data_IF_689558883285
#
_entry.id   IF_689558883285
#
_cell.length_a   1.000
_cell.length_b   1.000
_cell.length_c   1.000
_cell.angle_alpha   90.00
_cell.angle_beta   90.00
_cell.angle_gamma   90.00
#
_symmetry.space_group_name_H-M   'P 1'
#
loop_
_entity.id
_entity.type
_entity.pdbx_description
1 polymer ?
#
# COMPACT_ATOMS: atom_id res chain seq x y z
N UNK A 1 -75.29 14.64 -46.31
CA UNK A 1 -74.36 15.10 -47.44
C UNK A 1 -73.91 16.34 -47.59
N UNK A 2 -72.81 16.28 -47.82
CA UNK A 2 -71.77 17.45 -47.60
C UNK A 2 -69.94 16.65 -47.93
N UNK A 3 -69.95 16.57 -49.17
CA UNK A 3 -68.73 16.08 -49.83
C UNK A 3 -67.82 17.40 -49.21
N UNK A 4 -66.77 16.32 -48.57
CA UNK A 4 -65.19 17.24 -48.36
C UNK A 4 -64.36 16.47 -49.53
N UNK A 5 -64.11 16.93 -50.80
CA UNK A 5 -62.77 17.17 -51.24
C UNK A 5 -61.97 17.27 -50.54
N UNK A 6 -60.94 16.21 -50.74
CA UNK A 6 -59.56 16.10 -50.19
C UNK A 6 -58.48 16.42 -51.41
N UNK A 7 -58.07 17.70 -51.17
CA UNK A 7 -56.61 18.06 -52.08
C UNK A 7 -55.74 18.09 -51.39
N UNK A 8 -54.65 17.46 -52.08
CA UNK A 8 -53.56 16.50 -51.99
C UNK A 8 -52.83 17.74 -52.35
N UNK A 9 -51.98 18.34 -51.01
CA UNK A 9 -51.34 19.05 -50.76
C UNK A 9 -49.77 18.17 -51.06
N UNK A 10 -49.01 18.82 -51.88
CA UNK A 10 -47.70 17.93 -52.60
C UNK A 10 -47.31 17.55 -51.82
N UNK A 11 -45.68 16.73 -51.59
CA UNK A 11 -45.21 16.21 -50.73
C UNK A 11 -43.86 16.81 -51.22
N UNK A 12 -43.67 18.22 -49.43
CA UNK A 12 -42.47 18.48 -49.46
C UNK A 12 -41.69 18.13 -48.94
N UNK A 13 -40.17 17.64 -49.19
CA UNK A 13 -39.53 17.50 -48.22
C UNK A 13 -39.41 17.60 -47.20
N UNK A 14 -39.52 16.42 -46.09
CA UNK A 14 -39.62 16.72 -44.08
C UNK A 14 -38.64 16.25 -44.47
N UNK A 15 -37.68 16.91 -44.19
CA UNK A 15 -36.47 17.38 -43.63
C UNK A 15 -36.61 16.66 -42.00
N UNK A 16 -36.62 15.71 -41.90
CA UNK A 16 -36.39 14.76 -40.51
C UNK A 16 -35.18 15.46 -40.33
N UNK A 17 -35.00 16.43 -38.93
CA UNK A 17 -33.65 16.97 -38.11
C UNK A 17 -33.26 16.11 -37.60
N UNK A 18 -32.93 14.47 -38.02
CA UNK A 18 -32.67 13.08 -37.61
C UNK A 18 -31.18 13.04 -37.83
N UNK A 19 -31.33 12.93 -39.63
CA UNK A 19 -30.10 12.69 -40.28
C UNK A 19 -28.96 14.00 -40.34
N UNK A 20 -28.73 15.24 -39.30
CA UNK A 20 -27.53 15.88 -39.30
C UNK A 20 -26.61 15.09 -38.64
N UNK A 21 -25.55 15.24 -39.30
CA UNK A 21 -24.29 14.56 -38.58
C UNK A 21 -23.63 15.33 -36.98
N UNK A 22 -24.29 14.80 -36.29
CA UNK A 22 -24.33 15.46 -34.74
C UNK A 22 -22.64 15.55 -35.03
N UNK A 23 -21.96 16.70 -34.86
CA UNK A 23 -20.69 16.94 -34.55
C UNK A 23 -19.91 16.12 -33.60
N UNK A 24 -18.79 15.49 -33.62
CA UNK A 24 -17.91 14.34 -32.69
C UNK A 24 -17.65 15.56 -31.71
N UNK A 25 -18.36 16.32 -31.42
CA UNK A 25 -17.64 17.36 -30.12
C UNK A 25 -18.71 16.67 -29.40
N UNK A 26 -19.70 16.79 -29.53
CA UNK A 26 -21.71 16.51 -28.90
C UNK A 26 -21.57 15.01 -28.37
N UNK A 27 -20.79 13.65 -29.03
CA UNK A 27 -20.67 12.61 -28.66
C UNK A 27 -19.42 12.47 -27.60
N UNK A 28 -18.19 13.01 -27.69
CA UNK A 28 -17.21 13.53 -26.81
C UNK A 28 -17.68 14.05 -25.60
N UNK A 29 -18.45 15.35 -25.27
CA UNK A 29 -18.99 15.26 -24.29
C UNK A 29 -20.07 14.35 -23.26
N UNK A 30 -20.46 14.15 -24.37
CA UNK A 30 -21.96 13.11 -23.54
C UNK A 30 -20.56 11.81 -22.86
N UNK A 31 -19.92 11.39 -23.62
CA UNK A 31 -19.01 10.12 -23.22
C UNK A 31 -17.73 11.11 -21.86
N UNK A 32 -18.04 12.49 -21.97
CA UNK A 32 -17.12 12.93 -21.00
C UNK A 32 -17.64 12.66 -19.50
N UNK A 33 -19.18 13.53 -19.91
CA UNK A 33 -19.69 13.73 -18.82
C UNK A 33 -20.27 12.16 -17.98
N UNK A 34 -20.06 11.19 -18.27
CA UNK A 34 -20.57 9.53 -18.18
C UNK A 34 -19.51 9.70 -17.30
N UNK A 35 -18.36 9.60 -17.71
CA UNK A 35 -17.39 9.10 -17.26
C UNK A 35 -16.24 10.52 -16.50
N UNK A 36 -17.37 11.26 -15.73
CA UNK A 36 -16.81 12.27 -15.55
C UNK A 36 -15.41 12.22 -14.34
N UNK A 37 -15.71 11.66 -13.31
CA UNK A 37 -14.74 11.03 -12.42
C UNK A 37 -13.35 10.63 -12.99
N UNK A 38 -13.57 9.96 -13.54
CA UNK A 38 -12.02 9.07 -14.45
C UNK A 38 -11.04 10.05 -15.18
N UNK A 39 -12.30 10.69 -16.02
CA UNK A 39 -11.56 11.69 -16.94
C UNK A 39 -10.78 13.01 -16.14
N UNK A 40 -11.61 13.23 -14.84
CA UNK A 40 -11.15 14.41 -14.00
C UNK A 40 -9.90 13.84 -13.14
N UNK A 41 -10.00 12.85 -12.81
CA UNK A 41 -8.46 11.93 -12.06
C UNK A 41 -7.18 12.00 -12.93
N UNK A 42 -7.30 11.77 -14.18
CA UNK A 42 -6.66 11.30 -15.10
C UNK A 42 -5.83 12.78 -15.31
N UNK A 43 -6.76 13.69 -15.86
CA UNK A 43 -6.07 15.06 -16.04
C UNK A 43 -5.63 15.78 -14.92
N UNK A 44 -6.16 15.09 -13.46
CA UNK A 44 -5.15 15.65 -12.13
C UNK A 44 -4.27 14.72 -12.25
N UNK A 45 -3.97 13.69 -12.41
CA UNK A 45 -2.59 13.61 -12.63
C UNK A 45 -1.58 13.56 -13.67
N UNK A 46 -2.26 14.25 -15.01
CA UNK A 46 -1.11 14.43 -16.11
C UNK A 46 -0.95 16.19 -15.20
N UNK A 47 -1.93 17.07 -14.94
CA UNK A 47 -1.47 18.26 -14.12
C UNK A 47 -0.89 18.47 -13.07
N UNK A 48 -0.85 17.76 -12.12
CA UNK A 48 0.03 17.08 -11.36
C UNK A 48 1.47 16.58 -11.25
N UNK A 49 1.76 16.18 -12.38
CA UNK A 49 2.71 15.82 -13.25
C UNK A 49 3.85 16.85 -13.42
N UNK A 50 3.13 17.86 -14.88
CA UNK A 50 3.09 18.91 -15.48
C UNK A 50 3.91 19.59 -14.24
N UNK A 51 2.98 20.19 -13.66
CA UNK A 51 3.07 21.19 -12.40
C UNK A 51 4.07 20.91 -11.46
N UNK A 52 4.23 19.92 -11.09
CA UNK A 52 5.22 19.08 -10.07
C UNK A 52 6.81 19.24 -10.77
N UNK A 53 6.97 18.91 -12.01
CA UNK A 53 8.08 18.97 -13.11
C UNK A 53 8.23 20.21 -13.44
N UNK A 54 7.24 21.67 -13.39
CA UNK A 54 7.49 22.89 -13.59
C UNK A 54 8.01 24.05 -12.81
N UNK A 55 7.37 23.21 -11.27
CA UNK A 55 8.23 23.86 -10.22
C UNK A 55 9.57 23.31 -9.76
N UNK A 56 9.97 22.25 -10.84
CA UNK A 56 11.31 21.74 -9.81
C UNK A 56 12.04 22.38 -11.36
N UNK A 57 11.82 23.27 -12.33
CA UNK A 57 12.79 24.08 -13.54
C UNK A 57 13.05 25.58 -12.73
N UNK A 58 12.48 25.99 -11.64
CA UNK A 58 12.30 27.40 -10.69
C UNK A 58 13.24 26.97 -9.66
N UNK A 59 14.14 28.30 -9.26
CA UNK A 59 14.76 28.42 -8.09
C UNK A 59 13.79 27.05 -6.70
N UNK A 60 15.29 26.02 -6.30
CA UNK A 60 14.36 25.33 -5.45
C UNK A 60 13.77 26.01 -4.12
N UNK A 61 12.32 25.54 -4.41
CA UNK A 61 11.44 26.41 -3.38
C UNK A 61 11.55 25.55 -2.24
N UNK A 62 11.15 27.08 -1.06
CA UNK A 62 10.69 26.53 0.42
C UNK A 62 10.70 25.31 0.76
N UNK A 63 10.79 24.44 1.46
CA UNK A 63 10.22 23.04 2.42
C UNK A 63 8.70 23.73 2.83
N UNK A 64 8.19 24.94 3.34
CA UNK A 64 7.18 24.95 3.55
C UNK A 64 5.98 24.79 2.00
N UNK A 65 6.77 25.24 1.63
CA UNK A 65 5.70 25.86 0.10
C UNK A 65 5.57 24.50 -0.53
N UNK A 66 6.50 22.85 -0.32
CA UNK A 66 6.15 22.14 -0.96
C UNK A 66 5.25 21.63 0.12
N UNK A 67 4.85 21.60 1.23
CA UNK A 67 4.23 21.22 2.07
C UNK A 67 2.72 21.64 2.12
N UNK A 68 2.63 23.13 1.95
CA UNK A 68 1.65 23.55 1.34
C UNK A 68 0.64 23.00 -0.08
N UNK A 69 1.66 22.68 -1.09
CA UNK A 69 1.07 22.62 -2.68
C UNK A 69 0.50 21.00 -2.28
N UNK A 70 1.20 20.03 -1.00
CA UNK A 70 0.98 18.91 -1.17
C UNK A 70 -0.33 18.69 0.01
N UNK A 71 -0.54 19.80 0.75
CA UNK A 71 -1.33 19.95 2.03
C UNK A 71 -2.89 19.18 1.23
N UNK A 72 -3.36 19.37 0.29
CA UNK A 72 -4.90 18.96 -0.30
C UNK A 72 -4.27 16.90 -0.31
N UNK A 73 -3.54 16.71 -0.83
CA UNK A 73 -3.01 15.43 -1.01
C UNK A 73 -3.13 14.65 0.05
N UNK A 74 -2.48 15.38 1.12
CA UNK A 74 -2.75 14.54 2.45
C UNK A 74 -3.75 14.22 3.18
N UNK A 75 -4.77 15.69 3.25
CA UNK A 75 -6.16 15.89 3.07
C UNK A 75 -6.81 14.44 2.74
N UNK A 76 -6.95 14.47 1.34
CA UNK A 76 -7.33 13.44 0.55
C UNK A 76 -6.40 11.89 1.79
N UNK A 77 -5.64 11.67 1.49
CA UNK A 77 -5.15 10.50 2.09
C UNK A 77 -5.64 10.70 4.00
N UNK A 78 -5.67 10.99 4.55
CA UNK A 78 -6.10 11.00 5.82
C UNK A 78 -7.57 10.94 5.64
N UNK A 79 -8.52 11.34 4.55
CA UNK A 79 -9.94 11.03 4.32
C UNK A 79 -10.13 9.58 3.96
N UNK A 80 -8.95 8.87 3.14
CA UNK A 80 -9.37 7.75 2.70
C UNK A 80 -8.81 6.98 4.08
N UNK A 81 -7.74 6.84 4.76
CA UNK A 81 -7.42 6.01 5.61
C UNK A 81 -8.61 6.25 6.95
N UNK A 82 -9.38 7.73 7.39
CA UNK A 82 -10.50 7.38 8.15
C UNK A 82 -11.29 6.52 7.97
N UNK A 83 -11.81 6.26 6.46
CA UNK A 83 -12.98 5.33 6.30
C UNK A 83 -12.40 3.61 6.25
N UNK A 84 -11.07 3.26 6.00
CA UNK A 84 -10.91 2.20 5.92
C UNK A 84 -11.38 1.11 7.02
N UNK A 85 -11.16 1.24 8.14
CA UNK A 85 -11.82 0.48 9.47
C UNK A 85 -13.45 0.10 9.26
N UNK A 86 -14.19 1.22 9.62
CA UNK A 86 -15.33 0.92 9.49
C UNK A 86 -15.82 0.53 8.46
N UNK A 87 -15.26 0.81 7.08
CA UNK A 87 -15.86 0.09 5.75
C UNK A 87 -15.13 -1.75 5.73
N UNK A 88 -14.20 -1.57 6.27
CA UNK A 88 -13.98 -3.25 6.30
C UNK A 88 -14.16 -3.85 7.11
N UNK A 89 -15.19 -3.43 8.62
CA UNK A 89 -15.51 -4.05 9.56
C UNK A 89 -17.12 -4.22 8.92
N UNK A 90 -17.83 -2.80 8.48
CA UNK A 90 -19.48 -3.26 7.83
C UNK A 90 -19.15 -4.34 6.50
N UNK A 91 -18.34 -4.31 5.68
CA UNK A 91 -18.27 -4.73 4.56
C UNK A 91 -17.81 -6.41 4.86
N UNK A 92 -17.13 -6.60 5.20
CA UNK A 92 -16.99 -7.90 6.14
C UNK A 92 -17.94 -8.76 6.29
N UNK A 93 -18.69 -8.08 7.96
CA UNK A 93 -19.39 -8.90 8.42
C UNK A 93 -20.77 -8.44 7.62
N UNK A 94 -21.14 -7.70 7.16
CA UNK A 94 -22.39 -8.08 5.66
C UNK A 94 -21.96 -9.31 4.80
N UNK A 95 -20.80 -9.01 4.03
CA UNK A 95 -20.77 -10.02 3.06
C UNK A 95 -20.56 -11.54 3.28
N UNK A 96 -20.36 -11.94 4.59
CA UNK A 96 -20.01 -13.43 5.41
C UNK A 96 -21.32 -13.73 6.34
N UNK A 97 -22.00 -12.81 6.74
CA UNK A 97 -23.07 -13.29 6.98
C UNK A 97 -24.23 -13.95 6.40
N UNK A 98 -24.40 -13.01 4.82
CA UNK A 98 -25.53 -13.39 3.57
C UNK A 98 -25.05 -14.31 3.38
N UNK A 99 -24.04 -15.31 3.42
CA UNK A 99 -23.70 -16.80 2.80
C UNK A 99 -23.68 -17.73 4.16
N UNK A 100 -24.16 -19.14 3.44
CA UNK A 100 -24.05 -20.43 4.38
C UNK A 100 -22.70 -20.71 4.47
N UNK A 101 -22.78 -20.87 5.79
CA UNK A 101 -20.98 -21.03 6.20
C UNK A 101 -20.43 -22.27 5.44
N UNK A 102 -20.95 -23.05 4.76
CA UNK A 102 -20.13 -24.18 3.86
C UNK A 102 -19.65 -23.40 2.45
N UNK A 103 -20.86 -22.54 2.19
CA UNK A 103 -20.97 -21.70 0.97
C UNK A 103 -19.33 -20.47 0.94
N UNK A 104 -19.46 -19.85 2.35
CA UNK A 104 -18.36 -19.27 2.48
C UNK A 104 -17.27 -19.58 2.98
N UNK A 105 -17.13 -20.79 3.04
CA UNK A 105 -16.00 -21.99 2.86
C UNK A 105 -15.32 -21.83 1.63
N UNK A 106 -16.16 -22.38 0.72
CA UNK A 106 -15.66 -22.68 -0.34
C UNK A 106 -15.56 -21.31 -1.43
N UNK A 107 -15.76 -20.29 -1.09
CA UNK A 107 -15.55 -19.29 -1.73
C UNK A 107 -14.43 -18.36 -1.36
N UNK A 108 -13.99 -19.08 -0.03
CA UNK A 108 -13.39 -18.31 0.43
C UNK A 108 -11.71 -18.98 0.06
N UNK A 109 -12.34 -20.85 -0.04
CA UNK A 109 -10.54 -21.35 -0.57
C UNK A 109 -10.38 -20.81 -1.98
N UNK A 110 -11.47 -20.89 -2.80
CA UNK A 110 -11.27 -20.44 -4.10
C UNK A 110 -10.37 -19.28 -4.35
N UNK A 111 -11.24 -18.17 -3.64
CA UNK A 111 -10.11 -16.93 -3.26
C UNK A 111 -8.92 -16.98 -2.87
N UNK A 112 -8.56 -17.95 -2.08
CA UNK A 112 -7.21 -18.00 -1.72
C UNK A 112 -6.23 -18.50 -2.33
N UNK A 113 -6.68 -19.77 -2.90
CA UNK A 113 -5.85 -20.61 -4.26
C UNK A 113 -6.03 -19.28 -5.16
N UNK A 114 -6.90 -18.44 -5.52
CA UNK A 114 -6.41 -17.37 -6.65
C UNK A 114 -5.12 -16.56 -6.41
N UNK A 115 -5.29 -15.88 -5.22
CA UNK A 115 -4.48 -14.90 -4.08
C UNK A 115 -3.10 -15.64 -4.54
N UNK A 116 -2.95 -16.58 -3.74
CA UNK A 116 -1.53 -17.16 -3.87
C UNK A 116 -1.04 -17.55 -5.33
N UNK A 117 -1.78 -18.33 -5.95
CA UNK A 117 -1.48 -18.45 -7.33
C UNK A 117 -0.77 -17.13 -8.12
N UNK A 118 -1.78 -16.07 -8.16
CA UNK A 118 -1.16 -15.18 -8.50
C UNK A 118 -0.09 -14.15 -8.11
N UNK A 119 -0.25 -14.22 -7.03
CA UNK A 119 0.86 -13.51 -5.89
C UNK A 119 2.38 -14.60 -6.59
N UNK A 120 2.31 -15.96 -6.20
CA UNK A 120 3.42 -16.37 -6.71
C UNK A 120 3.89 -16.15 -8.18
N UNK A 121 3.27 -16.34 -9.07
CA UNK A 121 3.39 -15.72 -10.66
C UNK A 121 3.83 -14.29 -10.63
N UNK A 122 3.63 -13.67 -10.19
CA UNK A 122 4.20 -12.00 -10.33
C UNK A 122 5.55 -11.92 -9.32
N UNK A 123 5.62 -13.15 -8.38
CA UNK A 123 7.25 -12.92 -7.66
C UNK A 123 7.99 -13.58 -8.39
N UNK A 124 7.11 -14.52 -9.49
CA UNK A 124 8.34 -15.76 -10.32
C UNK A 124 8.96 -14.61 -11.50
N UNK A 125 7.92 -13.65 -12.01
CA UNK A 125 7.84 -12.91 -12.87
C UNK A 125 8.81 -11.73 -12.41
N UNK A 126 8.46 -11.35 -11.37
CA UNK A 126 9.58 -10.15 -10.97
C UNK A 126 10.92 -10.88 -10.78
N UNK A 127 11.00 -11.99 -10.10
CA UNK A 127 12.89 -12.46 -10.12
C UNK A 127 13.50 -12.28 -11.32
N UNK A 128 12.28 -13.01 -12.18
CA UNK A 128 13.00 -13.53 -13.58
C UNK A 128 13.51 -11.81 -14.44
N UNK A 129 12.69 -11.26 -14.38
CA UNK A 129 12.77 -9.52 -14.83
C UNK A 129 14.11 -9.49 -14.24
N UNK A 130 14.57 -8.79 -12.62
CA UNK A 130 15.97 -8.59 -11.82
C UNK A 130 16.70 -9.67 -12.76
N UNK A 131 16.74 -10.91 -12.32
CA UNK A 131 17.66 -11.34 -13.06
C UNK A 131 17.81 -11.54 -14.61
N UNK A 132 16.91 -11.06 -15.78
CA UNK A 132 17.76 -10.76 -16.78
C UNK A 132 18.18 -9.59 -16.99
N UNK A 133 17.49 -8.38 -16.58
CA UNK A 133 18.01 -7.06 -16.66
C UNK A 133 19.19 -6.69 -15.75
N UNK A 134 19.76 -7.26 -14.97
CA UNK A 134 19.94 -6.84 -13.44
C UNK A 134 19.94 -5.46 -13.35
N UNK A 135 19.26 -4.79 -12.96
CA UNK A 135 19.04 -2.98 -12.78
C UNK A 135 20.27 -2.89 -11.72
N UNK A 136 20.89 -1.97 -11.99
CA UNK A 136 21.61 -1.35 -11.26
C UNK A 136 23.23 -1.19 -11.35
N UNK A 137 24.33 -0.19 -11.00
CA UNK A 137 25.46 -0.19 -11.23
C UNK A 137 26.35 -0.13 -10.24
N UNK A 138 26.90 -1.74 -10.30
CA UNK A 138 27.67 -2.09 -9.01
C UNK A 138 28.92 -0.86 -8.26
N UNK A 139 29.11 -0.40 -9.62
CA UNK A 139 30.06 0.82 -9.59
C UNK A 139 29.99 1.90 -8.39
N UNK A 140 28.37 2.44 -7.98
CA UNK A 140 27.82 3.56 -7.55
C UNK A 140 27.31 3.18 -6.11
N UNK A 141 27.66 1.83 -5.45
CA UNK A 141 27.59 1.36 -4.37
C UNK A 141 28.78 1.85 -3.14
N UNK A 142 30.12 2.06 -3.49
CA UNK A 142 31.17 2.15 -2.86
C UNK A 142 30.69 4.13 -2.30
N UNK A 143 30.33 5.06 -2.86
CA UNK A 143 29.80 6.45 -2.75
C UNK A 143 28.96 6.83 -1.77
N UNK A 144 27.95 5.70 -1.45
CA UNK A 144 26.88 5.67 -0.80
C UNK A 144 27.31 5.40 0.98
N UNK A 145 27.38 6.70 1.65
CA UNK A 145 27.77 6.68 3.26
C UNK A 145 26.71 5.31 3.76
N UNK A 146 27.32 4.95 4.70
CA UNK A 146 26.15 3.61 5.34
C UNK A 146 25.41 4.51 6.11
N UNK A 147 24.50 5.27 5.89
CA UNK A 147 23.69 5.35 6.46
C UNK A 147 23.62 4.05 7.38
N UNK A 148 23.74 4.12 8.90
CA UNK A 148 23.06 2.85 9.86
C UNK A 148 22.54 1.45 9.63
N UNK A 149 23.08 0.70 9.41
CA UNK A 149 22.11 -0.46 9.19
C UNK A 149 21.23 -0.92 10.19
N UNK A 150 20.41 -0.72 9.19
CA UNK A 150 18.74 -1.50 9.61
C UNK A 150 18.79 -2.45 10.29
N UNK A 151 18.78 -2.50 11.96
CA UNK A 151 18.36 -3.57 12.60
C UNK A 151 18.42 -5.09 11.98
N UNK A 152 19.15 -6.40 11.69
CA UNK A 152 18.96 -7.02 11.23
C UNK A 152 17.84 -8.34 12.15
N UNK A 153 16.78 -7.29 11.52
CA UNK A 153 15.27 -8.18 11.59
C UNK A 153 15.45 -9.65 11.04
N UNK A 154 14.93 -10.33 12.05
CA UNK A 154 14.96 -11.84 11.65
C UNK A 154 13.66 -12.12 10.54
N UNK A 155 13.79 -13.17 9.55
CA UNK A 155 12.74 -13.44 8.49
C UNK A 155 11.66 -14.30 9.93
N UNK A 156 11.63 -14.96 10.54
CA UNK A 156 11.26 -15.52 11.62
C UNK A 156 10.87 -14.62 12.89
N UNK A 157 11.00 -13.94 12.84
CA UNK A 157 10.56 -12.53 13.82
C UNK A 157 9.81 -11.95 12.86
N UNK A 158 9.86 -11.43 11.81
CA UNK A 158 8.86 -11.08 11.05
C UNK A 158 7.71 -12.11 10.84
N UNK A 159 8.05 -13.54 10.39
CA UNK A 159 6.47 -14.53 10.53
C UNK A 159 5.62 -14.76 11.81
N UNK A 160 6.67 -14.43 12.78
CA UNK A 160 5.75 -14.55 14.42
C UNK A 160 4.96 -13.11 14.36
N UNK A 161 5.97 -11.85 13.96
CA UNK A 161 4.88 -10.82 14.20
C UNK A 161 3.08 -11.22 13.09
N UNK A 162 3.88 -11.87 12.20
CA UNK A 162 2.52 -12.02 11.28
C UNK A 162 1.46 -12.75 12.06
N UNK A 163 1.30 -13.58 12.56
CA UNK A 163 0.93 -14.42 13.20
C UNK A 163 0.59 -13.90 14.71
N UNK A 164 0.93 -13.15 15.16
CA UNK A 164 0.94 -12.15 16.74
C UNK A 164 -0.02 -11.31 16.29
N UNK A 165 0.63 -10.79 14.96
CA UNK A 165 -1.05 -9.62 14.45
C UNK A 165 -2.18 -10.40 13.81
N UNK A 166 -2.73 -11.44 13.61
CA UNK A 166 -4.04 -12.12 13.08
C UNK A 166 -4.37 -12.11 14.01
N UNK A 167 -3.91 -12.30 15.84
CA UNK A 167 -4.94 -12.68 16.84
C UNK A 167 -4.16 -11.15 17.55
N UNK A 168 -5.10 -10.45 17.29
CA UNK A 168 -4.65 -9.39 18.28
C UNK A 168 -4.88 -9.58 19.78
N UNK A 169 -4.22 -8.98 20.90
CA UNK A 169 -4.86 -9.01 21.97
C UNK A 169 -6.08 -8.24 22.44
N UNK A 170 -6.24 -7.31 21.94
CA UNK A 170 -7.11 -6.44 22.09
C UNK A 170 -8.05 -6.27 20.72
N UNK A 171 -9.39 -6.08 20.59
CA UNK A 171 -9.62 -5.25 19.41
C UNK A 171 -9.90 -3.88 18.96
N UNK A 172 -10.18 -3.45 20.60
CA UNK A 172 -9.65 -1.54 19.81
C UNK A 172 -8.56 -0.79 20.02
N UNK A 173 -7.84 -1.75 20.54
CA UNK A 173 -5.98 -1.42 20.43
C UNK A 173 -5.64 -1.97 18.91
N UNK A 174 -6.10 -2.79 18.48
CA UNK A 174 -5.82 -3.19 17.07
C UNK A 174 -6.20 -1.61 16.06
N UNK A 175 -7.27 -1.50 16.41
CA UNK A 175 -7.63 -0.21 15.24
C UNK A 175 -6.39 0.78 15.44
N UNK A 176 -5.61 1.24 16.29
CA UNK A 176 -4.54 2.05 16.27
C UNK A 176 -2.88 1.88 16.36
N UNK A 177 -3.24 -0.06 16.52
CA UNK A 177 -1.26 0.01 17.39
C UNK A 177 -1.61 -1.26 16.90
N UNK A 178 -0.29 -1.91 16.37
CA UNK A 178 0.39 -3.18 15.65
C UNK A 178 1.52 -3.83 16.86
N UNK A 179 1.70 -5.26 16.81
CA UNK A 179 2.77 -5.46 17.59
C UNK A 179 4.07 -5.84 16.45
N UNK A 180 5.07 -5.30 16.73
CA UNK A 180 6.27 -5.50 16.07
C UNK A 180 7.69 -6.00 16.90
N UNK A 181 8.20 -6.75 16.55
CA UNK A 181 9.78 -7.07 17.62
C UNK A 181 10.82 -6.08 17.07
N UNK A 182 11.55 -5.23 18.22
CA UNK A 182 12.51 -4.57 17.85
C UNK A 182 13.75 -5.36 18.57
N UNK A 183 15.21 -4.84 17.96
CA UNK A 183 15.76 -5.55 18.63
C UNK A 183 16.79 -4.49 19.50
N UNK A 184 16.46 -4.03 20.61
CA UNK A 184 17.18 -3.33 21.13
C UNK A 184 18.16 -3.99 21.94
N UNK A 185 19.72 -2.26 21.82
CA UNK A 185 20.97 -3.23 22.24
C UNK A 185 20.70 -2.53 23.91
N UNK A 186 20.79 -3.25 24.74
CA UNK A 186 20.86 -3.50 26.41
C UNK A 186 22.33 -3.47 26.61
N UNK A 187 22.81 -2.60 27.68
CA UNK A 187 24.03 -2.58 28.65
C UNK A 187 23.97 -3.58 29.49
N UNK A 188 25.09 -4.14 29.13
CA UNK A 188 24.82 -5.43 30.10
C UNK A 188 26.12 -4.80 31.05
N UNK A 189 25.86 -5.35 32.40
CA UNK A 189 26.85 -4.23 33.60
C UNK A 189 27.84 -5.18 33.42
N UNK A 190 29.04 -4.58 33.51
CA UNK A 190 30.55 -6.03 33.17
C UNK A 190 30.90 -6.83 34.01
N UNK A 191 30.55 -8.11 33.39
CA UNK A 191 30.69 -9.15 34.18
C UNK A 191 32.25 -9.27 34.39
N UNK A 192 32.66 -8.89 35.79
CA UNK A 192 34.02 -9.35 36.35
C UNK A 192 34.57 -10.17 36.11
N UNK A 193 35.18 -11.28 35.28
CA UNK A 193 35.29 -12.61 35.02
C UNK A 193 36.50 -12.35 35.35
N UNK A 194 36.77 -13.13 36.87
CA UNK A 194 38.10 -13.43 37.55
C UNK A 194 38.87 -14.61 36.64
N UNK A 195 39.53 -14.27 35.67
CA UNK A 195 40.55 -15.21 35.14
C UNK A 195 41.56 -15.63 36.29
N UNK A 196 41.42 -16.87 36.53
CA UNK A 196 42.80 -17.31 37.56
C UNK A 196 43.75 -17.08 36.64
N UNK A 197 45.20 -17.15 37.96
CA UNK A 197 46.68 -16.54 37.37
C UNK A 197 47.09 -17.58 36.62
N UNK A 198 46.75 -17.58 35.25
CA UNK A 198 47.37 -18.52 33.99
C UNK A 198 49.34 -17.69 34.07
N UNK A 199 50.09 -18.04 34.63
CA UNK A 199 51.73 -18.16 34.84
C UNK A 199 52.05 -18.57 33.53
N UNK A 200 51.73 -17.20 32.29
CA UNK A 200 52.00 -17.99 31.20
C UNK A 200 53.76 -17.55 31.07
N UNK A 201 54.34 -18.72 30.66
CA UNK A 201 55.69 -18.42 30.81
C UNK A 201 56.30 -18.08 28.76
N UNK A 202 56.59 -16.63 28.89
CA UNK A 202 56.84 -16.25 27.74
C UNK A 202 58.33 -16.36 27.64
N UNK A 203 58.74 -17.35 26.65
CA UNK A 203 60.30 -16.91 26.41
C UNK A 203 60.89 -16.25 25.37
N UNK A 204 61.49 -14.71 25.21
CA UNK A 204 62.12 -13.84 24.42
C UNK A 204 63.27 -14.02 24.30
N UNK A 205 64.18 -14.46 23.59
CA UNK A 205 65.75 -14.44 23.54
C UNK A 205 66.62 -14.61 24.67
N UNK A 206 66.26 -15.72 25.10
CA UNK A 206 66.92 -16.52 26.57
C UNK A 206 66.37 -15.71 27.67
N UNK A 207 65.68 -15.02 28.10
CA UNK A 207 65.35 -14.41 29.42
C UNK A 207 64.07 -14.99 29.36
N UNK A 208 63.65 -15.36 30.81
CA UNK A 208 61.96 -15.80 31.19
C UNK A 208 61.41 -14.33 32.06
N UNK A 209 60.31 -14.30 31.48
CA UNK A 209 59.18 -13.06 31.76
C UNK A 209 58.05 -13.57 32.25
N UNK A 210 58.05 -13.38 33.59
CA UNK A 210 56.94 -14.22 34.13
C UNK A 210 56.15 -12.97 34.48
N UNK A 211 54.56 -12.80 33.21
CA UNK A 211 53.73 -11.85 33.38
C UNK A 211 52.21 -12.49 34.23
N UNK A 212 52.09 -11.98 35.17
CA UNK A 212 51.14 -12.01 35.71
C UNK A 212 49.93 -11.00 35.13
N UNK A 213 48.98 -11.30 34.52
CA UNK A 213 47.93 -10.74 33.85
C UNK A 213 46.87 -10.78 34.60
N UNK A 214 46.81 -9.33 35.72
CA UNK A 214 45.65 -9.18 36.51
C UNK A 214 44.84 -7.80 35.84
N UNK A 215 43.38 -8.57 35.47
CA UNK A 215 42.15 -7.99 35.62
C UNK A 215 42.23 -7.70 33.70
N UNK A 216 40.94 -7.96 33.30
CA UNK A 216 41.10 -7.58 31.56
C UNK A 216 39.67 -7.13 32.08
N UNK A 217 39.38 -5.76 32.24
CA UNK A 217 38.34 -4.73 32.27
C UNK A 217 37.42 -5.07 30.92
N UNK A 218 36.61 -5.80 30.83
CA UNK A 218 36.20 -5.99 29.59
C UNK A 218 34.55 -4.66 29.46
N UNK A 219 34.75 -3.59 28.96
CA UNK A 219 34.08 -2.55 28.70
C UNK A 219 32.44 -3.00 28.55
N UNK A 220 31.46 -2.78 28.73
CA UNK A 220 30.23 -2.66 29.02
C UNK A 220 30.00 -3.21 27.87
N UNK A 221 29.43 -4.34 27.40
CA UNK A 221 29.01 -5.49 26.63
C UNK A 221 27.57 -5.24 26.39
N UNK A 222 27.46 -4.86 25.00
CA UNK A 222 26.15 -4.19 24.97
C UNK A 222 25.28 -5.74 24.03
N UNK A 223 24.26 -6.09 25.08
CA UNK A 223 24.10 -7.57 24.33
C UNK A 223 22.30 -7.38 23.72
N UNK A 224 22.34 -7.56 22.23
CA UNK A 224 21.11 -7.36 21.59
C UNK A 224 20.22 -8.64 22.30
N UNK A 225 19.11 -7.34 22.52
CA UNK A 225 17.78 -8.13 23.34
C UNK A 225 16.37 -8.13 22.32
N UNK A 226 15.69 -8.97 21.75
CA UNK A 226 14.37 -8.48 21.19
C UNK A 226 13.56 -8.07 22.17
N UNK A 227 12.61 -7.60 22.02
CA UNK A 227 11.23 -7.32 22.70
C UNK A 227 10.05 -7.08 21.41
N UNK A 228 8.96 -7.19 22.17
CA UNK A 228 8.01 -7.26 21.41
C UNK A 228 7.43 -5.15 21.67
N UNK A 229 7.14 -4.76 21.14
CA UNK A 229 6.78 -2.88 21.29
C UNK A 229 5.36 -3.10 20.05
N UNK A 230 4.39 -2.04 20.75
CA UNK A 230 3.55 -1.72 20.24
C UNK A 230 4.09 -0.32 19.38
N UNK A 231 3.81 -0.64 17.75
CA UNK A 231 3.81 0.38 16.85
C UNK A 231 2.83 0.94 16.45
N UNK A 232 2.06 2.46 16.44
CA UNK A 232 1.36 3.29 16.11
C UNK A 232 1.16 2.89 14.40
N UNK A 233 -0.51 2.36 14.37
CA UNK A 233 -0.78 1.88 12.74
C UNK A 233 -1.42 0.65 13.07
N UNK A 234 -2.85 0.81 12.10
CA UNK A 234 -3.85 0.01 12.47
C UNK A 234 -3.85 -1.43 12.30
N UNK A 235 -3.94 -2.17 12.67
CA UNK A 235 -3.61 -3.67 12.53
C UNK A 235 -4.42 -4.08 11.58
N UNK A 236 -4.34 -4.10 10.23
CA UNK A 236 -5.34 -4.58 9.21
C UNK A 236 -5.78 -5.83 9.34
N UNK A 237 -4.51 -6.99 9.66
CA UNK A 237 -4.57 -8.36 9.39
C UNK A 237 -5.60 -8.62 10.69
N UNK A 238 -5.55 -7.97 11.79
CA UNK A 238 -6.30 -8.99 12.87
C UNK A 238 -7.66 -8.08 13.06
N UNK A 239 -7.90 -7.27 12.33
CA UNK A 239 -8.86 -6.38 12.38
C UNK A 239 -9.82 -7.80 11.37
N UNK A 240 -9.34 -7.96 10.22
CA UNK A 240 -10.11 -8.55 8.83
C UNK A 240 -10.16 -10.24 9.64
N UNK A 241 -9.38 -10.77 10.28
CA UNK A 241 -9.20 -12.22 10.82
C UNK A 241 -10.15 -12.08 11.90
N UNK A 242 -10.27 -11.65 12.68
CA UNK A 242 -11.23 -11.38 13.83
C UNK A 242 -12.70 -11.01 13.32
N UNK A 243 -12.75 -10.05 11.95
CA UNK A 243 -14.52 -9.93 11.78
C UNK A 243 -14.89 -10.66 10.78
N UNK A 244 -13.76 -11.58 10.14
CA UNK A 244 -14.17 -12.57 9.55
C UNK A 244 -14.79 -13.53 10.17
N UNK A 245 -13.89 -13.96 11.19
CA UNK A 245 -14.61 -14.86 12.40
C UNK A 245 -16.21 -15.02 12.83
N UNK A 246 -16.09 -13.22 13.15
CA UNK A 246 -17.57 -12.54 13.27
C UNK A 246 -18.51 -12.75 12.53
N UNK A 247 -18.32 -12.87 11.46
CA UNK A 247 -19.19 -12.81 10.50
C UNK A 247 -19.66 -14.26 10.42
N UNK A 248 -18.82 -14.98 9.79
CA UNK A 248 -18.98 -16.34 9.95
C UNK A 248 -19.90 -16.93 10.81
N UNK A 249 -19.53 -16.50 12.14
CA UNK A 249 -20.40 -17.20 13.24
C UNK A 249 -21.92 -16.37 13.45
N UNK A 250 -21.74 -15.24 13.10
CA UNK A 250 -23.07 -14.21 13.00
C UNK A 250 -24.09 -15.33 12.03
N UNK A 251 -23.29 -15.54 10.47
CA UNK A 251 -24.24 -16.05 9.53
C UNK A 251 -24.92 -17.33 9.96
N UNK A 252 -24.36 -18.13 11.08
CA UNK A 252 -24.48 -19.62 11.61
C UNK A 252 -26.29 -19.66 12.17
N UNK A 253 -26.05 -18.16 12.92
CA UNK A 253 -27.20 -18.06 14.01
C UNK A 253 -28.55 -17.69 13.24
N UNK A 254 -28.45 -17.47 11.80
CA UNK A 254 -29.41 -17.14 10.79
C UNK A 254 -30.60 -16.27 11.48
N UNK A 255 -31.92 -16.33 12.01
CA UNK A 255 -32.92 -15.20 12.12
C UNK A 255 -32.71 -14.24 13.72
N UNK A 256 -31.77 -14.82 13.93
CA UNK A 256 -31.20 -13.86 15.97
C UNK A 256 -30.56 -13.24 15.32
N UNK A 257 -29.71 -13.57 14.23
CA UNK A 257 -28.55 -12.16 13.99
C UNK A 257 -29.03 -11.26 12.63
N UNK A 258 -30.46 -11.26 12.41
CA UNK A 258 -30.93 -10.33 11.84
C UNK A 258 -30.65 -8.85 11.63
N UNK A 259 -31.30 -8.25 12.96
CA UNK A 259 -30.84 -6.99 13.53
C UNK A 259 -29.59 -6.61 13.55
N UNK A 260 -28.42 -6.95 13.68
CA UNK A 260 -27.16 -7.48 13.71
C UNK A 260 -26.38 -7.15 11.80
N UNK A 261 -27.33 -8.03 11.34
CA UNK A 261 -26.77 -8.11 9.90
C UNK A 261 -27.53 -6.66 9.36
N UNK A 262 -28.53 -6.03 9.27
CA UNK A 262 -29.41 -4.95 8.50
C UNK A 262 -28.76 -3.91 9.29
N UNK A 263 -27.92 -3.84 10.51
CA UNK A 263 -27.11 -2.68 10.96
C UNK A 263 -25.90 -2.51 10.82
N UNK A 264 -24.98 -3.50 10.45
CA UNK A 264 -23.98 -3.72 9.60
C UNK A 264 -24.34 -3.13 7.78
N UNK A 265 -25.42 -3.78 7.52
CA UNK A 265 -25.66 -3.21 5.52
C UNK A 265 -25.89 -1.97 5.95
N UNK A 266 -27.03 -1.21 6.43
CA UNK A 266 -27.03 0.40 5.92
C UNK A 266 -26.21 0.97 6.82
N UNK A 267 -25.10 0.64 7.50
CA UNK A 267 -23.68 1.22 8.52
C UNK A 267 -22.87 1.09 6.77
N UNK A 268 -22.37 0.14 5.84
CA UNK A 268 -21.83 0.11 4.56
C UNK A 268 -22.35 0.53 3.71
N UNK A 269 -23.81 0.87 3.55
CA UNK A 269 -24.17 1.85 2.84
C UNK A 269 -24.33 3.66 2.86
N UNK A 270 -24.17 3.92 3.93
CA UNK A 270 -23.77 4.86 4.81
C UNK A 270 -22.21 5.53 4.36
N UNK A 271 -21.84 4.18 4.44
CA UNK A 271 -19.93 4.32 4.44
C UNK A 271 -20.15 4.25 2.48
N UNK A 272 -20.72 4.15 2.22
CA UNK A 272 -20.37 4.34 0.61
C UNK A 272 -20.75 5.60 0.08
N UNK A 273 -21.73 6.05 0.02
CA UNK A 273 -22.22 7.03 0.27
C UNK A 273 -21.00 8.54 1.10
N UNK A 274 -20.26 8.08 1.73
CA UNK A 274 -19.07 9.15 2.05
C UNK A 274 -17.97 8.65 1.28
N UNK A 275 -17.33 7.14 0.92
CA UNK A 275 -16.56 7.19 -0.12
C UNK A 275 -16.91 7.53 -1.15
N UNK A 276 -18.14 7.61 -2.06
CA UNK A 276 -18.79 8.80 -3.15
C UNK A 276 -18.53 10.37 -3.15
N UNK A 277 -18.59 10.85 -1.52
CA UNK A 277 -18.31 12.17 -1.75
C UNK A 277 -17.00 12.62 -1.33
N UNK A 278 -16.01 11.52 -1.12
CA UNK A 278 -14.22 11.82 -0.70
C UNK A 278 -14.03 11.45 -2.07
N UNK A 279 -14.39 10.39 -3.31
CA UNK A 279 -14.26 10.13 -4.69
C UNK A 279 -13.68 11.53 -5.64
N UNK A 280 -15.27 12.24 -5.46
CA UNK A 280 -15.46 13.72 -6.43
C UNK A 280 -14.04 14.74 -5.60
N UNK A 281 -13.63 14.45 -4.17
CA UNK A 281 -12.40 15.89 -3.85
C UNK A 281 -10.77 14.96 -4.77
N UNK A 282 -11.30 13.80 -4.97
CA UNK A 282 -10.10 12.87 -5.53
C UNK A 282 -8.84 13.50 -6.64
N UNK A 283 -9.73 14.08 -7.60
CA UNK A 283 -8.83 14.54 -8.62
C UNK A 283 -8.15 15.74 -8.38
N UNK A 284 -8.80 16.82 -7.38
CA UNK A 284 -7.99 17.45 -6.77
C UNK A 284 -6.60 16.72 -6.06
N UNK A 285 -7.19 16.18 -5.02
CA UNK A 285 -6.49 15.36 -4.03
C UNK A 285 -5.05 15.00 -4.76
N UNK A 286 -5.20 14.01 -5.79
CA UNK A 286 -4.47 13.03 -6.09
C UNK A 286 -3.53 14.31 -7.50
N UNK A 287 -3.98 15.10 -7.98
CA UNK A 287 -3.20 16.64 -8.46
C UNK A 287 -2.14 16.95 -7.87
N UNK A 288 -2.46 17.41 -6.68
CA UNK A 288 -1.43 18.22 -5.56
C UNK A 288 -0.65 17.03 -4.88
N UNK A 289 -0.65 16.34 -4.25
CA UNK A 289 -0.42 14.85 -3.74
C UNK A 289 1.10 14.98 -4.83
N UNK A 290 0.41 14.01 -6.56
CA UNK A 290 1.93 14.04 -7.39
C UNK A 290 2.25 15.45 -7.43
N UNK A 291 1.84 15.94 -7.67
CA UNK A 291 2.51 17.88 -7.91
C UNK A 291 3.91 17.85 -6.80
N UNK A 292 3.22 17.93 -5.13
CA UNK A 292 4.03 17.90 -4.15
C UNK A 292 4.79 16.81 -4.14
N UNK A 293 4.95 15.55 -4.69
CA UNK A 293 6.31 14.55 -4.37
C UNK A 293 6.97 14.69 -5.49
N UNK A 294 7.16 15.15 -6.28
CA UNK A 294 7.46 15.21 -7.58
C UNK A 294 8.44 16.63 -7.56
N UNK A 295 7.56 17.31 -6.52
CA UNK A 295 8.83 19.12 -6.16
C UNK A 295 9.76 18.52 -5.23
N UNK A 296 8.95 17.41 -4.62
CA UNK A 296 9.87 17.61 -3.15
C UNK A 296 11.48 16.54 -3.60
N UNK A 297 11.75 15.91 -4.75
CA UNK A 297 12.84 15.23 -5.43
C UNK A 297 13.68 16.27 -5.67
N UNK A 298 15.04 16.25 -4.85
CA UNK A 298 16.06 17.48 -5.09
C UNK A 298 17.04 17.11 -6.48
N UNK A 299 17.26 15.76 -6.20
CA UNK A 299 18.18 15.16 -7.11
C UNK A 299 17.51 13.86 -8.40
N UNK A 300 16.83 14.51 -8.95
CA UNK A 300 16.09 13.36 -9.99
C UNK A 300 17.08 13.01 -11.11
N UNK A 301 18.13 13.94 -11.15
CA UNK A 301 19.18 12.93 -12.30
C UNK A 301 20.01 11.89 -11.43
N UNK A 302 20.31 12.14 -10.27
CA UNK A 302 21.37 11.13 -9.35
C UNK A 302 20.33 10.15 -9.29
N UNK A 303 19.21 10.15 -8.82
CA UNK A 303 18.19 9.26 -8.66
C UNK A 303 17.26 8.45 -10.07
N UNK A 304 17.84 8.87 -11.01
CA UNK A 304 17.22 8.22 -11.94
C UNK A 304 18.63 7.46 -12.75
N UNK A 305 19.49 8.09 -12.86
CA UNK A 305 21.08 7.18 -12.82
C UNK A 305 21.40 6.40 -12.13
N UNK A 306 20.84 6.22 -11.08
CA UNK A 306 21.06 5.12 -9.46
C UNK A 306 20.13 3.82 -9.72
N UNK A 307 18.52 4.54 -9.83
CA UNK A 307 17.39 3.71 -9.64
C UNK A 307 16.51 3.92 -11.17
N UNK A 308 16.99 4.38 -12.22
CA UNK A 308 16.25 3.95 -13.56
C UNK A 308 16.09 3.24 -13.82
N UNK A 309 17.15 2.24 -14.03
CA UNK A 309 16.94 1.06 -14.66
C UNK A 309 15.86 0.16 -13.99
N UNK A 310 15.79 0.26 -12.29
CA UNK A 310 15.50 -0.67 -11.67
C UNK A 310 13.85 0.20 -11.77
N UNK A 311 13.44 1.12 -11.51
CA UNK A 311 12.30 1.60 -11.63
C UNK A 311 11.53 1.25 -13.56
N UNK A 312 12.68 1.00 -14.37
CA UNK A 312 11.50 0.37 -15.61
C UNK A 312 11.79 -0.84 -15.83
N UNK A 313 12.89 -1.44 -14.90
CA UNK A 313 12.13 -3.20 -14.99
C UNK A 313 11.24 -3.34 -14.06
N UNK A 314 10.45 -2.59 -13.16
CA UNK A 314 9.65 -3.04 -12.48
C UNK A 314 8.39 -2.60 -12.64
N UNK A 315 8.12 -1.62 -13.56
CA UNK A 315 7.20 -0.73 -14.64
C UNK A 315 7.09 -1.94 -15.93
N UNK A 316 7.93 -2.52 -15.99
CA UNK A 316 7.66 -4.16 -17.43
C UNK A 316 7.39 -4.64 -16.99
N UNK A 317 7.69 -4.91 -15.46
CA UNK A 317 6.65 -6.13 -14.66
C UNK A 317 5.68 -5.83 -14.24
N UNK A 318 5.22 -4.97 -13.89
CA UNK A 318 3.93 -4.89 -13.72
C UNK A 318 3.05 -4.34 -14.75
N UNK A 319 3.53 -4.39 -16.11
CA UNK A 319 2.64 -3.96 -17.59
C UNK A 319 2.16 -5.70 -17.74
N UNK A 320 3.39 -6.56 -17.70
CA UNK A 320 3.72 -7.39 -18.29
C UNK A 320 2.56 -8.53 -17.41
N UNK A 321 2.92 -8.24 -16.03
CA UNK A 321 1.82 -8.94 -15.20
C UNK A 321 0.15 -8.67 -15.25
N UNK A 322 -0.04 -7.26 -15.06
CA UNK A 322 -1.16 -7.03 -15.42
C UNK A 322 -1.77 -6.46 -16.83
N UNK A 323 -1.17 -6.84 -17.51
CA UNK A 323 -1.63 -6.75 -18.99
C UNK A 323 -1.61 -7.88 -19.66
N UNK A 324 -0.93 -8.81 -19.17
CA UNK A 324 -1.03 -10.29 -19.90
C UNK A 324 -1.23 -11.50 -19.23
N UNK A 325 -0.38 -11.56 -18.47
CA UNK A 325 -0.41 -12.79 -17.17
C UNK A 325 -2.22 -12.92 -16.79
N UNK A 326 -2.68 -11.47 -15.92
CA UNK A 326 -4.44 -11.34 -15.33
C UNK A 326 -5.18 -11.77 -16.50
N UNK A 327 -5.01 -11.20 -17.66
CA UNK A 327 -6.23 -11.37 -18.27
C UNK A 327 -6.16 -12.61 -19.08
N UNK A 328 -5.15 -13.60 -18.83
CA UNK A 328 -4.68 -14.48 -19.52
C UNK A 328 -5.65 -15.91 -18.48
N UNK A 329 -5.10 -15.34 -17.32
CA UNK A 329 -5.46 -16.15 -16.40
C UNK A 329 -7.55 -15.88 -16.18
N UNK A 330 -7.73 -14.89 -16.56
CA UNK A 330 -9.06 -14.25 -16.72
C UNK A 330 -9.65 -15.25 -17.67
N UNK A 331 -9.67 -15.22 -18.94
CA UNK A 331 -9.81 -15.89 -20.17
C UNK A 331 -9.74 -17.16 -19.94
#
# INVERSE_FOLDING_TARGET
MTNHVEVPMADGPHITLEDLPKPCLEKYCGWLMRNALLALTIIGVILGSVFGGLLRLLPPLDSDLIMLISFPGDILMRMLKMLILPLVISSLISGLAGLDAKSSGRMGTRAMVYYLSTTVAAAILGVILVLSIHPGNPKLKKSTPVTTRNEDVSSLDAFLDLVRNLFPENLVQACFQQIQTVSTKVPVPPVVVRKENVSQIVRVNGTVLNATITEVNVGPSTVTQKRLEFKAGMNVLGLIGFFIAFGISMGKMGEQAKPMADFFNILNEIIMKLVSMIMWYSPFGIASLICGKIAAIKDLEMVARQLGMYMVTVIVGLVIHGAIVLPLIFL
#
